data_IF_248165173506
#
_entry.id   IF_248165173506
#
_cell.length_a   1.000
_cell.length_b   1.000
_cell.length_c   1.000
_cell.angle_alpha   90.00
_cell.angle_beta   90.00
_cell.angle_gamma   90.00
#
_symmetry.space_group_name_H-M   'P 1'
#
loop_
_entity.id
_entity.type
_entity.pdbx_description
1 polymer ?
#
# COMPACT_ATOMS: atom_id res chain seq x y z
N UNK A 1 2.32 15.40 5.30
CA UNK A 1 3.68 13.92 5.81
C UNK A 1 3.87 13.13 4.82
N UNK A 2 5.13 12.85 4.79
CA UNK A 2 5.69 12.04 3.76
C UNK A 2 4.55 10.67 3.37
N UNK A 3 4.64 10.12 4.10
CA UNK A 3 3.25 9.08 4.44
C UNK A 3 1.87 9.11 3.76
N UNK A 4 1.53 10.63 3.99
CA UNK A 4 0.49 10.42 3.85
C UNK A 4 0.29 11.09 2.00
N UNK A 5 1.81 11.52 1.52
CA UNK A 5 1.75 11.65 0.15
C UNK A 5 2.10 10.46 -0.66
N UNK A 6 2.87 9.53 -0.08
CA UNK A 6 2.92 7.73 -0.49
C UNK A 6 1.95 7.35 -0.16
N UNK A 7 1.04 7.03 0.49
CA UNK A 7 -0.04 6.42 0.57
C UNK A 7 -1.23 7.36 -0.22
N UNK A 8 -1.79 8.18 -1.17
CA UNK A 8 -2.17 8.81 -1.80
C UNK A 8 -1.20 8.71 -3.29
N UNK A 9 -0.65 8.72 -3.57
CA UNK A 9 0.60 7.60 -4.65
C UNK A 9 0.29 6.54 -4.94
N UNK A 10 0.16 5.26 -3.78
CA UNK A 10 -0.22 4.60 -4.30
C UNK A 10 -1.48 4.06 -4.38
N UNK A 11 -2.58 4.73 -3.77
CA UNK A 11 -3.80 4.90 -4.08
C UNK A 11 -4.01 4.87 -5.82
N UNK A 12 -4.19 6.08 -5.80
CA UNK A 12 -3.78 6.53 -7.57
C UNK A 12 -3.20 5.70 -8.47
N UNK A 13 -2.24 4.86 -8.18
CA UNK A 13 -1.87 3.98 -8.98
C UNK A 13 -2.65 2.60 -9.12
N UNK A 14 -3.49 2.68 -7.83
CA UNK A 14 -4.54 0.98 -7.76
C UNK A 14 -5.42 1.54 -8.35
N UNK A 15 -5.97 2.67 -8.46
CA UNK A 15 -6.92 2.72 -9.59
C UNK A 15 -6.91 2.76 -10.85
N UNK A 16 -5.50 2.90 -11.36
CA UNK A 16 -5.76 2.38 -12.71
C UNK A 16 -5.63 0.96 -13.26
N UNK A 17 -5.99 0.21 -11.97
CA UNK A 17 -5.66 -1.16 -12.39
C UNK A 17 -7.13 -1.90 -12.00
N UNK A 18 -7.60 -2.46 -12.96
CA UNK A 18 -8.96 -2.94 -12.63
C UNK A 18 -9.28 -4.54 -11.21
N UNK A 19 -8.26 -4.79 -11.49
CA UNK A 19 -8.22 -5.83 -10.14
C UNK A 19 -8.35 -5.01 -8.44
N UNK A 20 -8.31 -4.03 -8.39
CA UNK A 20 -8.45 -3.34 -7.44
C UNK A 20 -10.47 -2.77 -7.08
N UNK A 21 -11.11 -2.81 -8.06
CA UNK A 21 -12.31 -2.64 -8.47
C UNK A 21 -13.52 -3.34 -7.16
N UNK A 22 -13.14 -4.46 -6.91
CA UNK A 22 -13.64 -5.40 -5.86
C UNK A 22 -13.82 -5.13 -4.17
N UNK A 23 -12.68 -4.07 -4.04
CA UNK A 23 -12.87 -3.37 -2.88
C UNK A 23 -13.60 -1.82 -2.44
N UNK A 24 -14.01 -1.75 -1.57
CA UNK A 24 -14.49 -0.32 -0.79
C UNK A 24 -13.63 0.84 -1.18
N UNK A 25 -13.96 2.03 -1.84
CA UNK A 25 -13.10 3.23 -1.13
C UNK A 25 -12.14 2.98 0.05
N UNK A 26 -12.92 3.23 1.00
CA UNK A 26 -12.65 3.57 2.64
C UNK A 26 -11.62 1.71 2.63
N UNK A 27 -11.92 0.62 1.92
CA UNK A 27 -10.91 -0.29 2.29
C UNK A 27 -9.56 0.31 1.32
N UNK A 28 -9.76 0.45 0.18
CA UNK A 28 -8.60 1.14 -0.62
C UNK A 28 -7.56 2.43 0.00
N UNK A 29 -8.36 3.45 0.83
CA UNK A 29 -7.89 4.01 2.06
C UNK A 29 -7.15 3.63 2.90
N UNK A 30 -7.85 2.74 3.30
CA UNK A 30 -6.84 2.18 4.30
C UNK A 30 -5.80 1.33 4.40
N UNK A 31 -5.73 0.68 3.28
CA UNK A 31 -4.84 -0.02 2.55
C UNK A 31 -3.77 0.36 1.88
N UNK A 32 -3.63 1.45 1.76
CA UNK A 32 -2.71 2.49 1.15
C UNK A 32 -1.85 3.15 2.58
N UNK A 33 -2.65 3.65 3.26
CA UNK A 33 -1.83 3.93 4.33
C UNK A 33 -1.56 3.09 4.96
N UNK A 34 -1.57 1.60 5.03
CA UNK A 34 -0.77 0.67 5.55
C UNK A 34 0.59 0.42 4.90
N UNK A 35 0.36 0.28 3.51
CA UNK A 35 1.24 0.81 2.49
C UNK A 35 2.54 1.26 2.56
N UNK A 36 2.18 2.44 2.64
CA UNK A 36 2.67 3.68 2.80
C UNK A 36 3.55 3.49 4.08
N UNK A 37 3.11 3.40 5.27
CA UNK A 37 3.81 3.19 6.70
C UNK A 37 4.18 2.01 6.63
N UNK A 38 4.25 0.93 6.09
CA UNK A 38 5.27 -0.43 5.81
C UNK A 38 6.50 0.18 5.19
N UNK A 39 6.23 0.72 3.73
CA UNK A 39 7.04 1.22 2.82
C UNK A 39 8.42 2.12 3.77
N UNK A 40 7.83 3.08 4.63
CA UNK A 40 8.55 3.63 5.39
C UNK A 40 8.91 3.35 6.62
N UNK A 41 8.86 1.89 7.09
CA UNK A 41 9.19 0.75 8.26
C UNK A 41 8.84 1.80 9.28
N UNK A 42 7.69 2.65 9.27
CA UNK A 42 7.37 3.06 10.56
C UNK A 42 6.84 1.91 11.66
N UNK A 43 6.97 2.83 13.43
CA UNK A 43 7.00 1.49 13.92
C UNK A 43 5.46 1.63 14.80
N UNK A 44 4.53 2.26 14.01
CA UNK A 44 3.08 2.37 14.75
C UNK A 44 2.46 2.05 12.85
N UNK A 45 2.52 0.95 12.60
CA UNK A 45 1.35 0.51 11.31
C UNK A 45 0.36 0.32 11.42
N UNK A 46 -0.41 -0.25 12.30
CA UNK A 46 -2.01 0.22 12.12
C UNK A 46 -1.88 0.25 13.81
N UNK A 47 -2.61 1.56 14.40
CA UNK A 47 -2.85 2.10 15.36
C UNK A 47 -4.37 1.85 15.98
N UNK A 48 -4.24 1.48 17.12
CA UNK A 48 -5.71 1.65 17.95
C UNK A 48 -6.63 2.48 17.02
N UNK A 49 -6.22 4.29 16.98
CA UNK A 49 -7.11 5.27 16.19
C UNK A 49 -7.62 4.65 14.72
N UNK A 50 -6.84 3.85 14.32
CA UNK A 50 -6.93 3.48 13.28
C UNK A 50 -8.26 2.44 12.84
N UNK A 51 -7.68 1.27 13.50
CA UNK A 51 -9.15 0.56 13.76
C UNK A 51 -10.41 0.53 14.37
N UNK A 52 -10.07 2.05 15.25
CA UNK A 52 -11.20 1.92 15.84
C UNK A 52 -12.68 2.78 14.69
N UNK A 53 -11.60 4.05 13.97
CA UNK A 53 -12.53 4.67 12.80
C UNK A 53 -12.68 3.99 11.80
N UNK A 54 -12.15 2.69 11.05
CA UNK A 54 -12.09 2.39 9.92
C UNK A 54 -12.64 1.19 10.47
N UNK A 55 -13.20 0.29 11.38
CA UNK A 55 -13.67 -0.84 12.05
C UNK A 55 -12.93 -2.10 11.00
N UNK A 56 -11.17 -1.92 10.16
CA UNK A 56 -10.79 -2.96 9.93
C UNK A 56 -9.21 -2.95 10.64
N UNK A 57 -9.42 -4.50 10.90
CA UNK A 57 -7.88 -4.80 11.42
C UNK A 57 -6.76 -5.41 10.07
N UNK A 58 -5.27 -5.46 10.63
CA UNK A 58 -4.70 -6.07 9.76
C UNK A 58 -5.02 -6.90 8.79
N UNK A 59 -5.32 -7.83 9.07
CA UNK A 59 -5.83 -9.29 8.35
C UNK A 59 -6.97 -8.79 7.34
N UNK A 60 -7.92 -7.59 7.41
CA UNK A 60 -8.22 -7.34 6.65
C UNK A 60 -7.98 -6.66 5.27
N UNK A 61 -7.00 -6.44 5.62
CA UNK A 61 -6.14 -5.18 4.52
C UNK A 61 -5.11 -5.89 3.82
N UNK A 62 -4.65 -7.08 4.34
CA UNK A 62 -3.50 -7.87 4.14
C UNK A 62 -3.07 -7.86 2.29
N UNK A 63 -4.58 -8.50 2.06
CA UNK A 63 -4.52 -9.23 0.61
C UNK A 63 -4.66 -7.49 -0.54
N UNK A 64 -5.45 -6.51 -0.08
CA UNK A 64 -5.34 -5.59 -1.06
C UNK A 64 -3.62 -4.66 -0.73
N UNK A 65 -2.96 -4.67 0.40
CA UNK A 65 -1.92 -4.24 0.59
C UNK A 65 -0.63 -4.74 0.19
N UNK A 66 -0.84 -6.67 -0.06
CA UNK A 66 0.48 -6.82 -0.87
C UNK A 66 -0.01 -6.79 -2.23
N UNK A 67 -1.31 -6.32 -3.21
CA UNK A 67 -1.61 -5.96 -4.18
C UNK A 67 -0.61 -4.52 -4.76
N UNK A 68 -1.46 -3.44 -3.74
CA UNK A 68 -0.83 -2.31 -3.72
C UNK A 68 0.78 -2.15 -3.70
N UNK A 69 1.46 -3.17 -3.15
CA UNK A 69 2.95 -2.79 -2.77
C UNK A 69 3.70 -3.84 -4.32
N UNK A 70 2.71 -4.17 -4.97
CA UNK A 70 2.92 -4.67 -6.16
C UNK A 70 3.07 -3.96 -7.16
N UNK A 71 2.13 -2.88 -7.07
CA UNK A 71 2.10 -1.76 -8.57
C UNK A 71 3.09 -0.70 -8.28
N UNK A 72 3.07 -0.60 -6.58
CA UNK A 72 3.90 0.11 -6.39
C UNK A 72 5.29 0.40 -6.75
N UNK A 73 5.88 -1.32 -6.99
CA UNK A 73 7.18 -1.73 -7.46
C UNK A 73 7.61 -1.80 -8.90
N UNK A 74 6.12 -1.66 -9.47
CA UNK A 74 5.69 -1.72 -11.36
C UNK A 74 5.88 -0.83 -11.96
N UNK A 75 5.50 0.68 -10.97
CA UNK A 75 5.05 2.07 -11.21
C UNK A 75 6.02 2.72 -12.23
N UNK A 76 7.41 2.43 -12.31
CA UNK A 76 8.16 3.52 -13.13
C UNK A 76 8.55 2.78 -14.38
N UNK A 77 7.98 1.18 -14.26
CA UNK A 77 8.63 0.50 -15.72
C UNK A 77 6.64 0.51 -15.96
N UNK A 78 5.34 1.52 -15.72
CA UNK A 78 4.70 0.56 -16.10
C UNK A 78 4.16 1.75 -17.60
N UNK A 79 2.95 0.86 -18.29
CA UNK A 79 2.59 1.61 -19.17
C UNK A 79 1.86 3.09 -19.12
N UNK A 80 1.54 2.96 -17.85
CA UNK A 80 0.57 4.44 -17.79
C UNK A 80 1.50 5.28 -16.79
N UNK A 81 2.11 6.29 -17.40
CA UNK A 81 2.76 6.91 -16.54
C UNK A 81 2.58 7.99 -15.36
N UNK A 82 1.12 8.71 -15.96
CA UNK A 82 0.83 9.97 -15.15
C UNK A 82 0.55 10.22 -13.90
N UNK A 83 0.47 9.52 -13.45
CA UNK A 83 0.60 9.27 -11.97
C UNK A 83 1.74 9.10 -11.66
N UNK A 84 2.76 8.11 -11.93
CA UNK A 84 4.32 8.42 -11.60
C UNK A 84 4.85 9.98 -11.51
N UNK A 85 4.71 10.34 -12.89
CA UNK A 85 4.77 11.66 -13.33
C UNK A 85 4.27 12.94 -11.93
N UNK A 86 3.28 12.93 -11.72
CA UNK A 86 2.70 13.72 -11.34
C UNK A 86 3.02 13.46 -9.53
N UNK A 87 3.29 12.30 -9.17
CA UNK A 87 3.75 12.11 -7.77
C UNK A 87 5.63 12.91 -7.73
N UNK A 88 6.03 12.78 -8.77
CA UNK A 88 7.27 12.78 -8.86
C UNK A 88 7.66 14.44 -8.65
N UNK A 89 7.64 15.18 -8.75
CA UNK A 89 7.37 16.63 -8.40
C UNK A 89 7.50 17.21 -7.28
N UNK A 90 7.89 18.48 -7.08
CA UNK A 90 8.05 19.27 -5.61
C UNK A 90 6.72 18.88 -4.85
N UNK A 91 5.61 19.40 -5.22
CA UNK A 91 4.40 19.66 -4.75
C UNK A 91 4.03 17.90 -3.63
N UNK A 92 4.08 17.09 -4.32
CA UNK A 92 4.10 15.81 -3.38
C UNK A 92 6.01 15.59 -2.77
N UNK A 93 6.16 16.47 -2.06
CA UNK A 93 8.03 15.46 -2.04
C UNK A 93 8.55 14.99 -2.86
N UNK A 94 8.63 14.22 -4.04
CA UNK A 94 9.06 13.65 -5.11
C UNK A 94 8.70 11.94 -4.68
N UNK A 95 7.76 11.88 -4.14
CA UNK A 95 7.25 10.36 -3.25
C UNK A 95 7.75 9.13 -4.32
N UNK A 96 7.13 9.42 -5.75
CA UNK A 96 7.59 7.97 -6.37
C UNK A 96 8.91 7.98 -6.91
N UNK A 97 9.64 8.98 -6.70
CA UNK A 97 11.18 8.83 -6.93
C UNK A 97 12.20 8.85 -5.71
N UNK A 98 11.72 9.50 -4.78
CA UNK A 98 12.35 9.53 -3.64
C UNK A 98 12.30 8.78 -2.59
N UNK A 99 11.18 7.27 -2.90
CA UNK A 99 10.87 6.52 -2.22
C UNK A 99 10.84 5.04 -2.71
N UNK A 100 12.25 4.46 -1.94
CA UNK A 100 12.32 2.87 -2.65
C UNK A 100 10.91 2.13 -2.52
N UNK A 101 10.73 1.64 -3.72
CA UNK A 101 9.65 0.67 -3.20
C UNK A 101 9.80 -1.09 -2.35
N UNK A 102 9.02 -1.23 -1.86
CA UNK A 102 9.89 -2.37 -0.75
C UNK A 102 10.41 -3.64 -1.76
N UNK A 103 11.22 -4.21 -1.55
CA UNK A 103 11.26 -5.24 -2.53
C UNK A 103 10.57 -6.98 -2.32
N UNK A 104 10.49 -7.73 -3.48
CA UNK A 104 9.37 -8.62 -2.95
C UNK A 104 10.26 -9.81 -2.02
N UNK A 105 11.80 -9.65 -2.26
CA UNK A 105 11.94 -10.62 -1.04
C UNK A 105 12.14 -9.90 0.63
N UNK A 106 11.78 -9.09 0.50
CA UNK A 106 11.38 -8.48 2.22
C UNK A 106 10.98 -9.16 3.35
N UNK A 107 10.81 -9.62 4.15
CA UNK A 107 10.41 -10.27 4.70
C UNK A 107 8.17 -9.41 5.07
N UNK A 108 8.67 -8.44 5.17
CA UNK A 108 7.35 -8.37 6.10
C UNK A 108 6.27 -8.34 4.35
N UNK A 109 7.05 -8.31 2.90
CA UNK A 109 6.34 -8.42 1.99
C UNK A 109 5.81 -9.95 1.55
N UNK A 110 6.94 -10.59 1.88
CA UNK A 110 6.47 -12.35 2.14
C UNK A 110 5.38 -12.64 3.32
N UNK A 111 5.26 -12.31 4.67
CA UNK A 111 4.89 -12.19 5.61
C UNK A 111 2.92 -11.52 5.29
N UNK A 112 2.71 -10.75 4.27
CA UNK A 112 1.73 -10.36 3.62
C UNK A 112 0.91 -11.42 2.93
N UNK A 113 2.13 -11.97 1.92
CA UNK A 113 1.48 -12.92 1.03
C UNK A 113 1.18 -14.60 2.02
N UNK A 114 2.20 -14.81 2.66
CA UNK A 114 1.87 -16.32 3.98
C UNK A 114 0.76 -15.48 4.59
N UNK A 115 0.55 -14.60 5.30
CA UNK A 115 -1.27 -14.28 5.76
C UNK A 115 -2.23 -14.81 4.07
N UNK A 116 -2.73 -13.81 3.23
CA UNK A 116 -3.35 -14.40 2.26
C UNK A 116 -3.48 -15.76 1.82
N UNK A 117 -2.51 -16.88 1.90
CA UNK A 117 -2.40 -18.02 1.89
C UNK A 117 -3.45 -18.85 2.49
N UNK A 118 -3.53 -18.74 3.83
CA UNK A 118 -4.53 -18.84 5.00
C UNK A 118 -3.87 -20.42 5.40
N UNK A 119 -3.21 -20.18 6.49
CA UNK A 119 -2.53 -21.23 7.42
C UNK A 119 -3.65 -21.28 8.56
N UNK A 120 -4.71 -21.04 8.41
CA UNK A 120 -6.02 -21.26 9.51
C UNK A 120 -5.56 -22.37 10.43
N UNK A 121 -4.52 -22.60 10.92
CA UNK A 121 -4.06 -24.11 11.82
C UNK A 121 -4.51 -23.31 13.20
N UNK A 122 -5.74 -23.75 13.61
CA UNK A 122 -6.04 -23.90 14.82
C UNK A 122 -5.24 -23.71 16.28
N UNK A 123 -5.34 -23.05 17.09
CA UNK A 123 -4.94 -23.13 18.01
C UNK A 123 -6.15 -22.74 19.33
#
# INVERSE_FOLDING_TARGET
>A
SMDTYLARYILELSLQEYRFVKYSASHLAAAAIYASRLTLRQKHLWTATLRHYTRLDLSDLTECTAEMLEVHRSAAANQLQAVYEKFSHSPYMHVATAVTPMAESDPRVQALHAARSGDSGSL
#
